data_IF_706272872904
#
_entry.id   IF_706272872904
#
_cell.length_a   1.000
_cell.length_b   1.000
_cell.length_c   1.000
_cell.angle_alpha   90.00
_cell.angle_beta   90.00
_cell.angle_gamma   90.00
#
_symmetry.space_group_name_H-M   'P 1'
#
loop_
_entity.id
_entity.type
_entity.pdbx_description
1 polymer ?
#
# COMPACT_ATOMS: atom_id res chain seq x y z
N UNK A 1 -58.22 69.14 12.30
CA UNK A 1 -57.04 68.60 13.48
C UNK A 1 -57.10 67.26 12.92
N UNK A 2 -56.03 66.40 12.03
CA UNK A 2 -55.85 65.11 12.23
C UNK A 2 -54.33 64.58 11.22
N UNK A 3 -53.55 64.47 12.34
CA UNK A 3 -51.37 63.63 11.76
C UNK A 3 -51.43 64.06 10.81
N UNK A 4 -50.24 63.88 9.98
CA UNK A 4 -49.11 63.26 10.05
C UNK A 4 -47.46 63.34 10.08
N UNK A 5 -46.67 62.87 10.78
CA UNK A 5 -45.26 63.52 10.52
C UNK A 5 -44.94 62.64 9.79
N UNK A 6 -43.63 63.55 8.35
CA UNK A 6 -43.26 63.11 7.71
C UNK A 6 -41.65 63.08 7.67
N UNK A 7 -40.75 62.14 8.15
CA UNK A 7 -39.42 62.12 7.16
C UNK A 7 -38.34 62.94 8.07
N UNK A 8 -37.57 62.72 9.03
CA UNK A 8 -36.23 63.59 9.71
C UNK A 8 -35.07 62.40 8.85
N UNK A 9 -34.64 62.47 7.84
CA UNK A 9 -33.20 62.09 7.46
C UNK A 9 -32.44 62.14 8.39
N UNK A 10 -31.66 60.62 8.81
CA UNK A 10 -30.29 61.10 9.42
C UNK A 10 -29.25 61.33 8.97
N UNK A 11 -28.05 62.13 9.65
CA UNK A 11 -27.10 63.25 9.76
C UNK A 11 -26.51 61.78 8.60
N UNK A 12 -25.29 62.52 7.72
CA UNK A 12 -24.48 62.13 6.64
C UNK A 12 -23.11 61.80 7.88
N UNK A 13 -22.65 61.64 8.98
CA UNK A 13 -21.86 61.51 9.61
C UNK A 13 -22.28 60.27 10.20
N UNK A 14 -23.71 59.77 10.38
CA UNK A 14 -23.85 58.14 11.20
C UNK A 14 -23.85 57.35 9.98
N UNK A 15 -24.39 58.02 8.64
CA UNK A 15 -23.77 56.94 7.53
C UNK A 15 -22.40 56.92 7.37
N UNK A 16 -21.48 57.37 7.39
CA UNK A 16 -19.94 57.21 7.71
C UNK A 16 -19.54 56.40 8.58
N UNK A 17 -20.02 56.75 9.68
CA UNK A 17 -19.74 55.88 10.69
C UNK A 17 -19.97 54.12 10.35
N UNK A 18 -21.10 54.00 9.84
CA UNK A 18 -21.93 53.18 9.54
C UNK A 18 -21.38 52.42 8.71
N UNK A 19 -20.80 52.77 7.29
CA UNK A 19 -19.96 52.63 6.39
C UNK A 19 -18.62 51.97 6.76
N UNK A 20 -18.06 52.46 7.45
CA UNK A 20 -16.96 52.49 8.42
C UNK A 20 -16.39 50.94 9.18
N UNK A 21 -17.63 51.08 9.94
CA UNK A 21 -18.12 49.49 10.71
C UNK A 21 -18.44 48.72 10.09
N UNK A 22 -19.20 48.72 8.53
CA UNK A 22 -19.23 47.90 7.89
C UNK A 22 -18.17 46.63 7.38
N UNK A 23 -17.22 48.02 6.62
CA UNK A 23 -16.04 47.74 6.15
C UNK A 23 -14.82 47.40 6.89
N UNK A 24 -15.00 47.72 8.04
CA UNK A 24 -13.93 47.07 8.71
C UNK A 24 -14.14 45.53 9.89
N UNK A 25 -15.73 45.26 9.44
CA UNK A 25 -16.00 43.83 9.96
C UNK A 25 -16.05 42.81 8.86
N UNK A 26 -16.28 43.48 7.36
CA UNK A 26 -15.54 42.41 6.05
C UNK A 26 -14.51 42.19 6.15
N UNK A 27 -13.43 43.51 6.69
CA UNK A 27 -11.99 42.92 6.88
C UNK A 27 -11.50 42.14 7.74
N UNK A 28 -12.43 42.01 8.75
CA UNK A 28 -11.64 41.30 10.52
C UNK A 28 -12.28 39.72 9.75
N UNK A 29 -13.44 39.49 8.84
CA UNK A 29 -14.00 38.13 8.60
C UNK A 29 -12.83 37.88 7.31
N UNK A 30 -12.69 38.44 6.37
CA UNK A 30 -11.69 38.35 5.19
C UNK A 30 -10.74 38.07 6.43
N UNK A 31 -9.43 38.69 7.20
CA UNK A 31 -8.54 38.29 7.86
C UNK A 31 -8.81 36.81 8.22
N UNK A 32 -9.80 36.39 9.00
CA UNK A 32 -10.29 35.12 9.46
C UNK A 32 -10.09 34.08 8.67
N UNK A 33 -10.62 34.54 7.35
CA UNK A 33 -10.81 33.35 6.23
C UNK A 33 -9.04 33.35 5.90
N UNK A 34 -8.73 34.23 6.09
CA UNK A 34 -7.11 34.07 5.76
C UNK A 34 -5.98 33.09 6.80
N UNK A 35 -6.63 33.19 7.34
CA UNK A 35 -5.72 31.94 8.58
C UNK A 35 -5.77 30.44 8.41
N UNK A 36 -6.81 29.70 7.33
CA UNK A 36 -6.41 28.86 6.49
C UNK A 36 -5.21 28.42 6.39
N UNK A 37 -3.86 28.94 6.98
CA UNK A 37 -2.77 28.16 6.75
C UNK A 37 -3.37 26.39 6.84
N UNK A 38 -3.61 25.88 6.16
CA UNK A 38 -3.81 24.05 5.94
C UNK A 38 -1.87 24.09 5.90
N UNK A 39 -1.62 23.89 6.73
CA UNK A 39 -0.75 22.79 6.43
C UNK A 39 -1.15 21.70 6.78
N UNK A 40 -1.45 21.16 5.74
CA UNK A 40 -2.19 20.04 5.37
C UNK A 40 -1.33 19.02 6.27
N UNK A 41 -2.11 18.58 7.25
CA UNK A 41 -1.97 17.54 8.14
C UNK A 41 -2.60 16.33 7.46
N UNK A 42 -1.86 16.01 6.25
CA UNK A 42 -1.73 14.74 5.69
C UNK A 42 -1.38 13.97 6.89
N UNK A 43 -2.44 13.11 7.07
CA UNK A 43 -2.21 12.44 8.54
C UNK A 43 -1.03 11.21 8.91
N UNK A 44 -0.08 11.47 8.06
CA UNK A 44 1.10 10.46 8.39
C UNK A 44 2.67 10.93 7.79
N UNK A 45 2.87 12.17 7.64
CA UNK A 45 3.97 13.00 7.60
C UNK A 45 5.39 12.89 8.26
N UNK A 46 5.30 11.63 9.46
CA UNK A 46 6.52 11.58 10.14
C UNK A 46 7.51 11.39 9.68
N UNK A 47 8.56 12.77 9.79
CA UNK A 47 9.72 12.50 8.77
C UNK A 47 10.54 12.14 9.81
N UNK A 48 11.44 11.31 9.58
CA UNK A 48 12.59 10.55 10.57
C UNK A 48 13.89 10.89 9.73
N UNK A 49 15.20 10.80 10.10
CA UNK A 49 16.69 10.56 10.08
C UNK A 49 16.55 9.08 10.34
N UNK A 50 17.16 8.34 9.38
CA UNK A 50 18.16 7.05 9.35
C UNK A 50 18.87 7.08 8.72
N UNK A 51 20.07 6.79 9.68
CA UNK A 51 21.38 6.55 9.29
C UNK A 51 21.67 5.00 9.84
N UNK A 52 21.64 4.22 8.94
CA UNK A 52 22.15 2.69 9.47
C UNK A 52 22.47 1.57 8.47
N UNK A 53 23.99 1.40 8.60
CA UNK A 53 24.57 0.78 7.58
C UNK A 53 25.11 -0.77 7.66
N UNK A 54 24.30 -1.58 6.68
CA UNK A 54 24.70 -2.82 7.04
C UNK A 54 23.34 -3.55 8.00
N UNK A 55 22.28 -3.58 8.33
CA UNK A 55 21.69 -4.00 9.12
C UNK A 55 20.53 -4.76 8.71
N UNK A 56 20.04 -5.59 9.98
CA UNK A 56 18.89 -6.25 9.26
C UNK A 56 17.77 -5.60 9.40
N UNK A 57 16.81 -5.89 8.10
CA UNK A 57 15.21 -5.30 8.23
C UNK A 57 14.71 -4.75 9.74
N UNK A 58 15.03 -5.68 10.91
CA UNK A 58 14.24 -5.85 11.71
C UNK A 58 14.82 -4.95 12.76
N UNK A 59 15.83 -4.70 12.54
CA UNK A 59 16.76 -3.30 13.12
C UNK A 59 15.70 -2.43 12.70
N UNK A 60 15.99 -2.03 11.25
CA UNK A 60 15.62 -0.85 10.17
C UNK A 60 14.07 -0.57 11.77
N UNK A 61 13.06 -1.40 11.47
CA UNK A 61 12.07 -1.36 11.65
C UNK A 61 12.16 -0.93 13.03
N UNK A 62 12.73 -1.56 13.94
CA UNK A 62 12.76 -1.18 15.37
C UNK A 62 13.04 0.15 15.57
N UNK A 63 14.05 0.56 14.71
CA UNK A 63 14.71 2.07 14.90
C UNK A 63 13.81 2.59 14.54
N UNK A 64 12.94 2.29 13.40
CA UNK A 64 11.90 3.31 13.11
C UNK A 64 10.60 3.57 14.11
N UNK A 65 10.13 2.05 14.59
CA UNK A 65 9.48 1.91 15.75
C UNK A 65 9.86 2.91 17.38
N UNK A 66 10.61 3.13 17.36
CA UNK A 66 11.25 3.66 18.03
C UNK A 66 11.06 5.28 18.00
N UNK A 67 11.38 5.77 16.77
CA UNK A 67 11.28 7.20 16.43
C UNK A 67 9.71 7.62 15.91
N UNK A 68 8.91 6.69 15.82
CA UNK A 68 7.63 7.21 15.34
C UNK A 68 6.61 5.97 16.63
N UNK A 69 5.27 6.44 16.35
CA UNK A 69 4.34 5.84 17.31
C UNK A 69 3.35 4.65 16.35
N UNK A 70 4.26 4.48 15.31
CA UNK A 70 3.47 3.26 14.03
C UNK A 70 4.24 1.80 15.05
N UNK A 71 2.87 0.41 14.71
CA UNK A 71 3.60 -0.70 15.04
C UNK A 71 3.30 -1.16 13.71
N UNK A 72 4.44 -1.90 13.83
CA UNK A 72 4.73 -2.82 12.56
C UNK A 72 4.55 -4.55 13.21
N UNK A 73 3.72 -4.90 11.96
CA UNK A 73 3.75 -6.69 12.17
C UNK A 73 4.16 -7.32 10.64
N UNK A 74 4.49 -8.36 11.15
CA UNK A 74 5.48 -8.95 10.00
C UNK A 74 5.75 -10.48 10.38
N UNK A 75 5.56 -11.39 9.55
CA UNK A 75 6.11 -12.60 9.63
C UNK A 75 7.93 -13.18 9.44
N UNK A 76 7.93 -13.53 11.07
CA UNK A 76 9.36 -13.68 11.16
C UNK A 76 9.99 -14.44 10.11
N UNK A 77 9.37 -15.65 9.56
CA UNK A 77 9.45 -16.36 8.46
C UNK A 77 10.34 -15.62 6.93
N UNK A 78 9.50 -14.27 6.86
CA UNK A 78 9.46 -13.41 5.59
C UNK A 78 10.25 -12.35 5.59
N UNK A 79 10.83 -12.00 6.76
CA UNK A 79 11.99 -11.33 7.63
C UNK A 79 13.37 -11.43 7.59
N UNK A 80 13.13 -12.64 7.90
CA UNK A 80 14.55 -13.73 7.76
C UNK A 80 15.94 -13.54 6.90
N UNK A 81 15.12 -13.92 5.50
CA UNK A 81 15.85 -13.56 4.26
C UNK A 81 16.47 -12.55 3.84
N UNK A 82 15.91 -11.25 4.42
CA UNK A 82 16.66 -10.20 4.09
C UNK A 82 17.61 -9.31 4.60
N UNK A 83 18.86 -9.91 4.28
CA UNK A 83 19.93 -9.40 5.25
C UNK A 83 20.69 -8.36 4.52
N UNK A 84 21.37 -7.32 4.79
CA UNK A 84 22.09 -6.06 4.42
C UNK A 84 21.46 -5.22 3.71
N UNK A 85 20.50 -4.26 4.70
CA UNK A 85 20.06 -3.28 3.95
C UNK A 85 21.01 -2.35 4.45
N UNK A 86 21.43 -1.19 3.67
CA UNK A 86 21.77 0.10 3.95
C UNK A 86 20.92 0.70 3.61
N UNK A 87 20.48 1.98 4.79
CA UNK A 87 19.66 2.70 4.75
C UNK A 87 20.41 4.00 4.76
N UNK A 88 20.52 5.48 4.31
CA UNK A 88 21.03 6.48 4.16
C UNK A 88 19.95 7.40 3.80
N UNK A 89 18.89 7.39 4.75
CA UNK A 89 17.87 8.71 4.38
C UNK A 89 17.51 9.84 5.63
N UNK A 90 17.92 11.17 5.16
CA UNK A 90 17.99 12.36 6.00
C UNK A 90 16.23 13.10 5.47
N UNK A 91 15.84 12.83 6.59
CA UNK A 91 14.22 13.60 7.07
C UNK A 91 13.54 13.42 5.60
N UNK A 92 13.15 12.12 5.38
CA UNK A 92 12.05 11.64 4.70
C UNK A 92 10.91 10.79 5.41
N UNK A 93 9.94 10.84 4.93
CA UNK A 93 8.71 10.22 5.17
C UNK A 93 9.04 8.62 5.71
N UNK A 94 7.95 8.11 6.36
CA UNK A 94 8.21 6.64 7.00
C UNK A 94 8.09 5.96 5.31
N UNK A 95 6.94 6.27 4.79
CA UNK A 95 6.41 5.59 3.43
C UNK A 95 7.54 5.74 2.31
N UNK A 96 8.37 7.02 2.37
CA UNK A 96 9.06 6.98 1.28
C UNK A 96 10.33 6.14 1.67
N UNK A 97 10.62 6.00 3.29
CA UNK A 97 11.71 5.59 3.67
C UNK A 97 11.57 3.94 3.62
N UNK A 98 10.51 3.38 4.17
CA UNK A 98 9.61 2.33 4.21
C UNK A 98 10.04 1.61 2.60
N UNK A 99 9.20 2.48 1.79
CA UNK A 99 9.73 1.86 -0.05
C UNK A 99 10.91 1.80 -0.66
N UNK A 100 11.91 2.62 -0.33
CA UNK A 100 13.08 2.64 -0.30
C UNK A 100 14.04 1.17 0.29
N UNK A 101 13.69 1.10 1.74
CA UNK A 101 14.17 0.31 2.21
C UNK A 101 13.94 -1.56 1.76
N UNK A 102 12.69 -1.87 1.45
CA UNK A 102 12.00 -2.86 0.77
C UNK A 102 11.90 -2.87 -0.62
N UNK A 103 12.53 -1.94 -1.31
CA UNK A 103 12.67 -1.98 -2.80
C UNK A 103 13.80 -2.93 -2.86
N UNK A 104 13.25 -3.76 -3.83
CA UNK A 104 14.51 -4.75 -4.45
C UNK A 104 14.23 -6.27 -3.13
N UNK A 105 13.56 -6.02 -2.16
CA UNK A 105 13.47 -7.58 -1.36
C UNK A 105 12.34 -8.22 -1.67
N UNK A 106 11.77 -7.83 -2.37
CA UNK A 106 10.37 -8.66 -2.31
C UNK A 106 9.16 -8.83 -1.58
N UNK A 107 9.04 -7.69 -0.66
CA UNK A 107 8.57 -7.50 0.47
C UNK A 107 7.48 -5.86 0.06
N UNK A 108 5.88 -6.14 0.33
CA UNK A 108 5.61 -5.00 0.62
C UNK A 108 4.99 -5.20 1.55
N UNK A 109 4.55 -2.96 1.99
CA UNK A 109 3.86 -2.90 2.79
C UNK A 109 2.82 -2.42 2.85
N UNK A 110 2.06 -2.45 3.51
CA UNK A 110 0.59 -1.54 4.12
C UNK A 110 0.29 -0.58 5.29
N UNK A 111 0.19 0.52 5.23
CA UNK A 111 0.03 1.29 6.14
C UNK A 111 -1.92 1.71 6.60
N UNK A 112 -2.45 0.94 7.75
CA UNK A 112 -3.05 1.32 7.33
C UNK A 112 -3.62 2.11 9.14
N UNK A 113 -3.89 3.52 9.33
CA UNK A 113 -3.36 4.35 10.20
C UNK A 113 -2.34 4.23 10.88
N UNK A 114 -1.97 3.37 11.88
CA UNK A 114 -0.70 3.62 12.89
C UNK A 114 -0.35 2.05 12.66
N UNK A 115 -0.97 1.31 11.75
CA UNK A 115 -0.24 0.07 11.85
C UNK A 115 -0.01 -0.38 10.48
N UNK A 116 1.45 -0.83 10.12
CA UNK A 116 2.12 -0.54 9.32
C UNK A 116 2.34 -2.46 8.83
N UNK A 117 1.54 -2.92 8.29
CA UNK A 117 1.72 -4.85 8.01
C UNK A 117 2.86 -4.95 6.60
N UNK A 118 3.82 -5.62 7.26
CA UNK A 118 4.88 -5.74 6.08
C UNK A 118 4.71 -7.69 5.39
N UNK A 119 4.36 -7.69 4.17
CA UNK A 119 3.46 -9.03 3.61
C UNK A 119 4.92 -9.20 2.57
N UNK A 120 5.46 -10.43 2.49
CA UNK A 120 6.25 -10.83 1.36
C UNK A 120 4.99 -10.42 -0.08
N UNK A 121 6.11 -9.53 -1.30
CA UNK A 121 5.14 -9.99 -2.64
C UNK A 121 5.27 -10.99 -2.70
N UNK A 122 4.19 -11.68 -2.90
CA UNK A 122 3.87 -12.66 -3.68
C UNK A 122 4.05 -12.24 -5.34
N UNK A 123 4.76 -11.85 -5.78
CA UNK A 123 5.35 -11.88 -7.36
C UNK A 123 5.01 -13.23 -7.61
N UNK A 124 4.18 -13.88 -8.35
CA UNK A 124 3.66 -15.02 -8.64
C UNK A 124 5.05 -15.79 -9.93
N UNK A 125 5.99 -15.33 -9.41
CA UNK A 125 7.04 -15.23 -10.88
C UNK A 125 8.09 -16.05 -9.76
N UNK A 126 8.73 -16.54 -8.84
CA UNK A 126 9.27 -17.58 -9.87
C UNK A 126 9.13 -19.31 -9.69
N UNK A 127 7.81 -19.47 -10.56
CA UNK A 127 7.54 -20.91 -10.22
C UNK A 127 7.70 -21.33 -11.65
N UNK A 128 8.59 -22.24 -11.49
CA UNK A 128 8.97 -23.04 -12.60
C UNK A 128 7.87 -23.42 -13.88
N UNK A 129 7.59 -22.50 -14.95
CA UNK A 129 6.43 -23.05 -15.30
C UNK A 129 7.28 -24.19 -16.23
N UNK A 130 6.49 -25.68 -16.13
CA UNK A 130 6.23 -26.68 -16.70
C UNK A 130 5.26 -26.94 -17.59
N UNK A 131 5.49 -27.08 -18.87
CA UNK A 131 4.06 -27.73 -19.99
C UNK A 131 4.64 -28.89 -20.67
N UNK A 132 3.83 -29.65 -20.98
CA UNK A 132 3.66 -31.00 -21.64
C UNK A 132 2.57 -31.34 -21.88
N UNK A 133 2.48 -32.18 -22.56
CA UNK A 133 1.75 -33.05 -23.31
C UNK A 133 1.47 -34.45 -23.01
N UNK A 134 0.20 -35.42 -22.67
CA UNK A 134 -0.29 -36.69 -22.40
C UNK A 134 -0.48 -36.97 -23.76
N UNK A 135 -0.25 -38.68 -23.56
CA UNK A 135 -0.79 -39.18 -24.88
C UNK A 135 -0.80 -40.57 -24.62
N UNK A 136 -1.70 -41.66 -24.73
CA UNK A 136 -1.81 -42.90 -25.24
C UNK A 136 -0.77 -43.65 -25.86
N UNK A 137 -0.63 -44.66 -25.44
CA UNK A 137 0.21 -45.62 -26.51
C UNK A 137 0.22 -45.86 -27.78
N UNK A 138 -0.63 -45.72 -28.75
CA UNK A 138 -0.87 -45.07 -29.67
C UNK A 138 -0.97 -43.79 -30.46
N UNK A 139 -0.59 -42.77 -29.32
CA UNK A 139 -0.25 -41.74 -29.50
C UNK A 139 -1.11 -39.99 -29.67
N UNK A 140 -2.01 -40.24 -28.88
CA UNK A 140 -3.80 -40.12 -29.20
C UNK A 140 -3.76 -39.13 -27.72
N UNK A 141 -4.00 -37.70 -27.92
CA UNK A 141 -4.04 -36.47 -26.86
C UNK A 141 -4.71 -37.55 -25.54
N UNK A 142 -4.43 -37.28 -24.60
CA UNK A 142 -5.82 -37.52 -23.12
C UNK A 142 -6.14 -36.44 -22.71
N UNK A 143 -7.09 -36.28 -22.68
CA UNK A 143 -8.03 -34.95 -22.25
C UNK A 143 -8.49 -35.39 -20.72
N UNK A 144 -8.40 -34.49 -19.48
CA UNK A 144 -9.51 -35.04 -18.41
C UNK A 144 -8.06 -35.94 -17.26
N UNK A 145 -6.62 -35.60 -17.68
CA UNK A 145 -6.04 -36.49 -16.62
C UNK A 145 -5.65 -35.62 -15.85
N UNK A 146 -5.59 -35.58 -14.48
CA UNK A 146 -5.20 -35.16 -13.47
C UNK A 146 -3.53 -34.89 -13.24
N UNK A 147 -3.05 -33.78 -13.13
CA UNK A 147 -1.42 -33.60 -12.82
C UNK A 147 -1.16 -32.92 -11.59
N UNK A 148 -0.94 -33.33 -10.38
CA UNK A 148 -0.37 -33.35 -9.13
C UNK A 148 0.99 -33.37 -9.07
N UNK A 149 1.40 -32.27 -8.58
CA UNK A 149 2.55 -32.55 -7.49
C UNK A 149 2.51 -33.25 -6.40
N UNK A 150 3.36 -34.21 -6.43
CA UNK A 150 3.84 -35.25 -5.54
C UNK A 150 4.09 -34.71 -3.81
N UNK A 151 2.85 -34.77 -2.97
CA UNK A 151 2.90 -34.51 -1.64
C UNK A 151 2.37 -32.79 -1.73
N UNK A 152 1.67 -32.33 -2.69
CA UNK A 152 1.22 -30.89 -2.47
C UNK A 152 -0.12 -31.57 -3.36
N UNK A 153 -1.53 -30.15 -2.72
CA UNK A 153 -2.73 -30.40 -3.23
C UNK A 153 -2.63 -29.29 -4.79
N UNK A 154 -1.48 -29.04 -5.18
CA UNK A 154 -1.67 -28.12 -6.27
C UNK A 154 -1.53 -29.05 -7.42
N UNK A 155 -2.50 -29.01 -8.69
CA UNK A 155 -2.41 -29.78 -9.89
C UNK A 155 -3.22 -28.69 -10.87
N UNK A 156 -3.39 -29.68 -11.82
CA UNK A 156 -3.60 -28.80 -13.03
C UNK A 156 -4.27 -30.14 -13.78
N UNK A 157 -5.44 -30.10 -14.94
CA UNK A 157 -5.84 -31.04 -15.80
C UNK A 157 -5.54 -30.56 -17.32
N UNK A 158 -5.51 -31.74 -18.06
CA UNK A 158 -4.64 -31.76 -19.17
C UNK A 158 -6.12 -31.53 -19.91
N UNK A 159 -5.98 -30.60 -21.29
CA UNK A 159 -6.61 -30.15 -22.28
C UNK A 159 -7.24 -31.17 -23.26
N UNK A 160 -8.45 -30.57 -24.02
CA UNK A 160 -8.74 -31.40 -25.09
C UNK A 160 -7.67 -32.24 -26.21
N UNK A 161 -6.34 -30.87 -26.40
CA UNK A 161 -5.56 -31.75 -27.05
C UNK A 161 -4.04 -32.13 -26.18
N UNK A 162 -4.69 -33.15 -24.80
CA UNK A 162 -3.78 -33.08 -23.95
C UNK A 162 -3.02 -32.78 -23.26
N UNK A 163 -2.60 -30.87 -23.45
CA UNK A 163 -1.86 -29.95 -23.06
C UNK A 163 -1.87 -29.73 -21.55
N UNK A 164 -1.19 -29.93 -20.70
CA UNK A 164 -0.58 -29.37 -19.00
C UNK A 164 0.17 -28.20 -19.30
N UNK A 165 -0.22 -27.66 -18.12
CA UNK A 165 0.69 -26.01 -17.66
C UNK A 165 0.33 -26.13 -16.57
N UNK A 166 1.79 -26.85 -15.58
CA UNK A 166 1.98 -26.64 -14.49
C UNK A 166 2.56 -25.40 -13.51
N UNK A 167 2.79 -24.75 -12.92
CA UNK A 167 3.28 -23.98 -12.22
C UNK A 167 4.61 -24.40 -11.10
N UNK A 168 4.82 -24.74 -10.87
CA UNK A 168 6.16 -25.36 -9.77
C UNK A 168 6.81 -24.38 -8.65
N UNK A 169 6.45 -24.85 -7.31
CA UNK A 169 7.23 -23.80 -6.92
C UNK A 169 8.97 -24.58 -6.91
N UNK A 170 9.70 -23.23 -6.72
CA UNK A 170 11.04 -23.73 -6.56
C UNK A 170 11.58 -24.79 -5.43
N UNK A 171 11.58 -26.06 -5.91
CA UNK A 171 11.93 -26.64 -4.51
C UNK A 171 12.28 -28.16 -4.94
N UNK A 172 13.63 -28.36 -4.94
CA UNK A 172 14.34 -29.76 -5.73
C UNK A 172 13.85 -31.39 -5.68
N UNK A 173 13.97 -31.75 -6.76
CA UNK A 173 13.56 -33.07 -5.62
C UNK A 173 11.56 -33.51 -6.63
N UNK A 174 10.74 -32.91 -6.93
CA UNK A 174 9.40 -33.00 -6.45
C UNK A 174 8.93 -33.67 -8.01
N UNK A 175 8.35 -34.48 -7.73
CA UNK A 175 7.32 -36.08 -8.83
C UNK A 175 6.20 -35.13 -9.57
N UNK A 176 6.02 -35.16 -10.61
CA UNK A 176 4.53 -35.09 -10.83
C UNK A 176 3.55 -36.51 -10.82
N UNK A 177 2.72 -36.54 -10.15
CA UNK A 177 1.95 -37.72 -10.15
C UNK A 177 0.63 -37.22 -11.90
N UNK A 178 0.72 -38.50 -12.43
CA UNK A 178 -0.33 -38.19 -13.09
C UNK A 178 -1.77 -39.65 -13.33
N UNK A 179 -3.03 -38.84 -13.20
CA UNK A 179 -4.10 -39.82 -12.74
C UNK A 179 -5.02 -39.89 -13.27
N UNK A 180 -5.65 -40.49 -14.35
CA UNK A 180 -6.59 -40.61 -15.39
C UNK A 180 -7.78 -41.51 -14.76
N UNK A 181 -8.77 -40.64 -14.17
CA UNK A 181 -10.13 -41.28 -13.72
C UNK A 181 -10.87 -41.65 -14.95
N UNK A 182 -10.56 -42.97 -15.54
CA UNK A 182 -11.59 -43.22 -16.76
C UNK A 182 -12.95 -43.64 -16.69
N UNK A 183 -13.53 -43.13 -17.78
CA UNK A 183 -15.14 -42.87 -17.41
C UNK A 183 -15.52 -44.52 -18.39
#
# INVERSE_FOLDING_TARGET
MKKNPGMVFPARGKLSKILFVVRLKFFLILFSCFQLNAAVHSQNNVRISLDLENVSLEQVIWEIQKKTDFVFMYGTRDIEGVKQLTVQETDKEVNEILKTCLKNTGLWFEISGNAVVIKKEVTATEGRKITGKVVDEKGNPLPGVTVIIKGTSLGTVTSVEGEFTITLPVADGQALLFSFVGM
#
